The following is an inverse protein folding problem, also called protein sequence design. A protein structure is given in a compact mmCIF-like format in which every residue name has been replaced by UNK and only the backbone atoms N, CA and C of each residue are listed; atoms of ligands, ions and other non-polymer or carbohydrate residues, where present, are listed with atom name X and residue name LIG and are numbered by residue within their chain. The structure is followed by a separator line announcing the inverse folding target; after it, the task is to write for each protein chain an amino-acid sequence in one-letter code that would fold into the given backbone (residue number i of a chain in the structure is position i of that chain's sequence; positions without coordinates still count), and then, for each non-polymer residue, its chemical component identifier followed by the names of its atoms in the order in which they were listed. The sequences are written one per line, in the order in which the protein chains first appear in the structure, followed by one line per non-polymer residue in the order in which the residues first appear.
data_IF_982038136651
#
_entry.id   IF_982038136651
#
_cell.length_a   1.000
_cell.length_b   1.000
_cell.length_c   1.000
_cell.angle_alpha   90.00
_cell.angle_beta   90.00
_cell.angle_gamma   90.00
#
_symmetry.space_group_name_H-M   'P 1'
#
loop_
_entity.id
_entity.type
_entity.pdbx_description
1 polymer ?
#
# COMPACT_ATOMS: atom_id res chain seq x y z
N UNK A 1 -15.64 2.89 -1.59
CA UNK A 1 -16.52 1.41 -2.20
C UNK A 1 -15.49 0.60 -1.24
N UNK A 2 -15.88 -0.32 -0.22
CA UNK A 2 -14.96 -2.09 -0.08
C UNK A 2 -14.50 -2.18 -1.35
N UNK A 3 -13.28 -2.12 -0.87
CA UNK A 3 -12.33 -3.56 -2.25
C UNK A 3 -12.73 -4.54 -2.14
N UNK A 4 -13.18 -5.30 -3.69
CA UNK A 4 -13.61 -6.73 -3.67
C UNK A 4 -13.30 -7.88 -3.50
N UNK A 5 -11.50 -7.36 -3.24
CA UNK A 5 -10.98 -8.46 -2.93
C UNK A 5 -9.70 -7.64 -2.44
N UNK A 6 -8.38 -8.83 -1.84
CA UNK A 6 -7.01 -8.21 -1.87
C UNK A 6 -6.41 -8.06 -3.11
N UNK A 7 -5.70 -7.38 -2.68
CA UNK A 7 -4.81 -6.86 -4.38
C UNK A 7 -3.33 -7.22 -3.73
N UNK A 8 -2.02 -7.44 -4.93
CA UNK A 8 -0.57 -7.63 -4.64
C UNK A 8 -0.09 -7.02 -5.76
N UNK A 9 0.62 -6.30 -5.53
CA UNK A 9 1.89 -5.42 -6.66
C UNK A 9 3.36 -5.26 -6.11
N UNK A 10 4.02 -5.46 -6.51
CA UNK A 10 5.08 -4.57 -6.50
C UNK A 10 5.67 -3.39 -7.23
N UNK A 11 6.01 -2.60 -5.80
CA UNK A 11 6.17 -0.85 -5.94
C UNK A 11 7.40 -0.65 -5.88
N UNK A 12 7.79 0.43 -6.25
CA UNK A 12 9.29 1.40 -5.96
C UNK A 12 8.79 2.44 -5.16
N UNK A 13 9.14 2.49 -3.67
CA UNK A 13 9.37 3.69 -2.51
C UNK A 13 9.91 4.75 -3.77
N UNK A 14 9.37 6.21 -3.27
CA UNK A 14 9.17 6.80 -4.25
C UNK A 14 9.90 8.58 -3.23
N UNK A 15 10.45 9.11 -3.13
CA UNK A 15 11.20 10.40 -2.16
C UNK A 15 9.60 10.73 -1.69
N UNK A 16 9.90 11.00 -0.55
CA UNK A 16 8.90 10.84 0.72
C UNK A 16 7.76 9.83 1.20
N UNK A 17 8.80 8.91 0.96
CA UNK A 17 8.04 7.49 1.42
C UNK A 17 6.55 7.08 0.72
N UNK A 18 6.44 7.73 -0.40
CA UNK A 18 5.67 7.37 -1.51
C UNK A 18 5.12 6.00 -2.02
N UNK A 19 4.24 5.80 -2.56
CA UNK A 19 3.72 4.51 -3.08
C UNK A 19 2.66 4.82 -4.27
N UNK A 20 2.75 4.24 -5.36
CA UNK A 20 2.10 4.58 -6.71
C UNK A 20 1.05 3.69 -6.69
N UNK A 21 -0.08 3.39 -6.17
CA UNK A 21 -1.01 1.95 -6.24
C UNK A 21 -1.52 2.09 -8.30
N UNK A 22 -1.57 0.63 -8.88
CA UNK A 22 -1.14 0.64 -10.18
C UNK A 22 -2.74 1.47 -10.79
N UNK A 23 -2.92 1.70 -11.86
CA UNK A 23 -4.25 2.43 -11.94
C UNK A 23 -4.99 1.10 -12.82
N UNK A 24 -4.95 -0.04 -13.03
CA UNK A 24 -5.34 -0.84 -13.17
C UNK A 24 -6.73 -0.77 -11.55
N UNK A 25 -5.77 -1.57 -10.74
CA UNK A 25 -6.11 -1.64 -9.42
C UNK A 25 -7.18 -0.70 -8.78
N UNK A 26 -6.96 1.00 -9.28
CA UNK A 26 -7.68 1.90 -8.99
C UNK A 26 -8.97 1.58 -9.96
N UNK A 27 -9.07 1.36 -11.08
CA UNK A 27 -9.74 1.37 -11.68
C UNK A 27 -11.04 0.13 -11.35
N UNK A 28 -10.26 -0.87 -11.25
CA UNK A 28 -11.26 -2.29 -11.23
C UNK A 28 -11.80 -2.32 -9.58
N UNK A 29 -11.18 -1.58 -8.83
CA UNK A 29 -11.81 -1.68 -7.23
C UNK A 29 -12.82 -0.16 -6.92
N UNK A 30 -12.49 0.82 -8.19
CA UNK A 30 -13.08 1.85 -8.17
C UNK A 30 -12.60 2.74 -7.35
N UNK A 31 -11.28 2.77 -6.16
CA UNK A 31 -10.81 3.79 -5.51
C UNK A 31 -10.53 4.53 -5.77
N UNK A 32 -11.23 5.75 -5.05
CA UNK A 32 -11.04 7.41 -5.06
C UNK A 32 -10.30 7.87 -3.87
N UNK A 33 -10.15 8.94 -3.93
CA UNK A 33 -9.56 10.24 -3.25
C UNK A 33 -9.62 10.11 -1.80
N UNK A 34 -8.90 10.01 -0.68
CA UNK A 34 -9.63 10.21 0.57
C UNK A 34 -10.18 8.69 1.09
N UNK A 35 -10.37 7.93 0.01
CA UNK A 35 -10.70 6.36 0.76
C UNK A 35 -9.53 5.99 1.85
N UNK A 36 -9.94 5.48 3.13
CA UNK A 36 -8.66 4.87 4.04
C UNK A 36 -8.63 3.37 3.43
N UNK A 37 -7.49 2.35 3.17
CA UNK A 37 -7.22 1.19 2.78
C UNK A 37 -6.30 0.66 4.07
N UNK A 38 -6.62 -0.31 4.26
CA UNK A 38 -5.63 -1.05 5.13
C UNK A 38 -4.10 -1.94 4.01
N UNK A 39 -2.74 -1.63 4.40
CA UNK A 39 -2.56 -1.73 3.87
C UNK A 39 -1.00 -2.71 4.30
N UNK A 40 -0.47 -4.06 3.30
CA UNK A 40 0.82 -4.31 4.13
C UNK A 40 2.04 -3.73 3.27
N UNK A 41 3.33 -3.61 3.70
CA UNK A 41 4.60 -3.45 2.93
C UNK A 41 5.32 -4.25 2.85
N UNK A 42 6.36 -4.99 2.20
CA UNK A 42 7.18 -5.61 2.94
C UNK A 42 8.46 -5.55 1.78
N UNK A 43 9.77 -5.99 2.54
CA UNK A 43 10.73 -6.47 2.22
C UNK A 43 11.46 -7.48 1.90
N UNK A 44 11.81 -7.77 0.54
CA UNK A 44 12.18 -8.86 0.33
C UNK A 44 13.51 -8.98 0.92
N UNK A 45 14.10 -7.67 1.24
CA UNK A 45 16.09 -7.97 2.02
C UNK A 45 15.45 -8.03 3.11
N UNK A 46 15.12 -7.30 3.95
CA UNK A 46 14.81 -7.46 5.44
C UNK A 46 13.67 -8.73 5.78
N UNK A 47 13.24 -9.42 4.92
CA UNK A 47 12.49 -10.90 5.08
C UNK A 47 11.18 -10.44 6.05
N UNK A 48 10.76 -9.08 6.56
CA UNK A 48 9.77 -8.66 7.25
C UNK A 48 8.53 -7.58 5.99
N UNK A 49 7.91 -7.07 7.06
CA UNK A 49 6.67 -6.27 6.67
C UNK A 49 5.48 -6.43 7.73
N UNK A 50 5.01 -4.60 7.26
CA UNK A 50 4.42 -4.01 8.75
C UNK A 50 3.22 -3.78 7.78
N UNK A 51 2.21 -3.39 8.57
CA UNK A 51 0.63 -3.19 8.15
C UNK A 51 0.17 -1.96 9.06
N UNK A 52 -0.58 -1.02 8.23
CA UNK A 52 -0.78 -0.33 8.60
C UNK A 52 -2.27 0.42 7.76
N UNK A 53 -2.80 1.75 8.32
CA UNK A 53 -3.85 2.65 7.51
C UNK A 53 -3.08 3.20 6.63
N UNK A 54 -3.63 3.54 5.43
CA UNK A 54 -3.62 5.01 4.92
C UNK A 54 -4.56 5.67 4.07
N UNK A 55 -4.35 6.49 3.76
CA UNK A 55 -5.83 7.37 2.78
C UNK A 55 -5.18 7.86 1.58
N UNK A 56 -5.84 7.44 0.63
CA UNK A 56 -5.46 7.78 -0.95
C UNK A 56 -5.54 9.21 -1.02
N UNK A 57 -4.35 9.78 -1.68
CA UNK A 57 -4.18 11.19 -2.54
C UNK A 57 -4.87 10.68 -3.57
N UNK A 58 -5.38 12.62 -4.43
CA UNK A 58 -5.70 12.58 -5.41
C UNK A 58 -4.98 11.48 -6.86
N UNK A 59 -4.28 11.73 -6.56
CA UNK A 59 -2.85 10.98 -7.64
C UNK A 59 -2.95 9.30 -7.64
N UNK A 60 -3.76 8.83 -6.67
CA UNK A 60 -3.85 7.64 -6.13
C UNK A 60 -2.36 7.10 -5.70
N UNK A 61 -1.98 8.02 -4.69
CA UNK A 61 -0.67 7.28 -3.83
C UNK A 61 -1.17 7.46 -2.65
N UNK A 62 -0.52 6.37 -1.53
CA UNK A 62 0.04 6.83 -0.36
C UNK A 62 1.16 6.57 0.22
N UNK A 63 1.09 7.16 1.39
CA UNK A 63 2.49 7.37 2.35
C UNK A 63 3.26 5.93 3.32
N UNK A 64 3.93 6.10 3.05
CA UNK A 64 4.43 5.04 4.29
C UNK A 64 5.18 5.32 5.23
N UNK A 65 4.66 4.92 6.95
CA UNK A 65 4.48 5.69 7.78
C UNK A 65 5.94 5.84 8.09
N UNK A 66 7.11 6.43 8.32
CA UNK A 66 8.03 7.24 8.88
C UNK A 66 8.98 6.06 9.48
N UNK A 67 8.13 5.64 10.52
CA UNK A 67 8.79 4.44 11.41
C UNK A 67 8.55 2.93 10.75
N UNK A 68 8.01 3.02 10.01
CA UNK A 68 7.53 1.71 9.10
C UNK A 68 9.19 1.55 7.92
N UNK A 69 9.34 3.14 7.67
CA UNK A 69 10.10 2.77 6.73
C UNK A 69 11.87 2.67 7.28
N UNK A 70 11.86 3.05 8.80
CA UNK A 70 12.91 2.65 9.58
C UNK A 70 13.08 1.13 9.78
N UNK A 71 12.09 0.70 10.47
CA UNK A 71 11.79 -0.30 10.78
C UNK A 71 11.96 -1.56 9.66
N UNK A 72 11.53 -1.43 8.40
CA UNK A 72 12.08 -2.00 7.38
C UNK A 72 13.45 -1.93 6.61
N UNK A 73 13.91 -0.94 6.75
CA UNK A 73 15.56 -0.33 6.17
C UNK A 73 14.94 0.00 4.68
N UNK A 74 14.29 0.56 4.62
CA UNK A 74 13.69 0.90 3.19
C UNK A 74 14.64 2.25 2.65
N UNK A 75 15.14 2.48 1.68
CA UNK A 75 15.50 3.39 0.70
C UNK A 75 14.91 4.29 -0.15
N UNK A 76 14.59 5.37 -0.54
CA UNK A 76 14.01 5.98 -1.99
C UNK A 76 14.46 5.40 -3.11
N UNK A 77 13.70 3.97 -3.84
CA UNK A 77 14.29 3.76 -4.95
C UNK A 77 14.16 1.95 -4.59
N UNK A 78 13.82 1.70 -3.44
CA UNK A 78 13.67 -0.25 -3.27
C UNK A 78 12.68 -0.18 -3.66
N UNK A 79 12.80 -1.38 -3.66
CA UNK A 79 11.57 -2.11 -4.87
C UNK A 79 10.92 -3.13 -3.54
N UNK A 80 9.78 -3.03 -3.08
CA UNK A 80 9.14 -3.76 -2.25
C UNK A 80 7.66 -4.08 -2.52
N UNK A 81 7.28 -4.97 -1.74
CA UNK A 81 5.18 -5.66 -2.37
C UNK A 81 4.61 -5.06 -1.13
N UNK A 82 3.65 -4.91 -1.89
CA UNK A 82 2.70 -4.02 -1.41
C UNK A 82 1.28 -5.17 -1.40
N UNK A 83 0.64 -4.98 -0.31
CA UNK A 83 -1.05 -6.00 -0.62
C UNK A 83 -1.81 -4.73 0.22
N UNK A 84 -3.04 -4.15 -0.61
CA UNK A 84 -4.15 -4.17 -0.49
C UNK A 84 -4.96 -4.64 0.20
N UNK A 85 -5.83 -4.60 1.32
CA UNK A 85 -6.45 -5.66 1.90
C UNK A 85 -8.27 -4.75 1.44
N UNK A 86 -8.78 -5.92 1.21
CA UNK A 86 -10.37 -5.85 1.19
C UNK A 86 -10.50 -5.61 2.92
N UNK A 87 -11.54 -5.06 2.85
CA UNK A 87 -12.92 -5.02 3.85
C UNK A 87 -13.09 -6.62 3.77
N UNK A 88 -12.93 -7.19 4.27
CA UNK A 88 -13.47 -8.18 3.76
C UNK A 88 -14.26 -8.55 5.04
N UNK A 89 -15.12 -8.19 5.47
CA UNK A 89 -16.77 -8.36 6.46
C UNK A 89 -15.38 -9.41 7.32
N UNK A 90 -15.82 -8.89 8.91
CA UNK A 90 -15.52 -9.87 10.18
C UNK A 90 -16.18 -11.28 9.82
N UNK A 91 -15.45 -12.52 9.27
CA UNK A 91 -15.49 -13.58 8.88
C UNK A 91 -17.26 -14.24 9.15
N UNK A 92 -17.70 -15.02 8.19
CA UNK A 92 -18.79 -15.90 8.63
C UNK A 92 -18.23 -17.26 8.69
#
# INVERSE_FOLDING_TARGET
MPMLRDEKFLARLQRGNRIQVPVLIMWKHKLNAGEVLRVRVWSSEAHTGESFYVRLSKDGRFRVPKIVVEELELEPGTVLGCTLYSETAEGE
#
